data_IF_470647290182
#
_entry.id   IF_470647290182
#
_cell.length_a   1.000
_cell.length_b   1.000
_cell.length_c   1.000
_cell.angle_alpha   90.00
_cell.angle_beta   90.00
_cell.angle_gamma   90.00
#
_symmetry.space_group_name_H-M   'P 1'
#
loop_
_entity.id
_entity.type
_entity.pdbx_description
1 polymer ?
#
# COMPACT_ATOMS: atom_id res chain seq x y z
N UNK A 1 38.70 -20.66 -20.87
CA UNK A 1 38.09 -20.66 -19.65
C UNK A 1 38.26 -18.79 -19.11
N UNK A 2 39.70 -18.22 -19.47
CA UNK A 2 40.21 -17.28 -18.77
C UNK A 2 39.54 -16.02 -19.27
N UNK A 3 38.62 -15.77 -20.54
CA UNK A 3 38.22 -14.56 -21.35
C UNK A 3 36.65 -14.41 -20.86
N UNK A 4 35.86 -15.31 -20.06
CA UNK A 4 34.66 -14.83 -19.21
C UNK A 4 34.54 -14.44 -17.92
N UNK A 5 35.83 -14.38 -17.26
CA UNK A 5 36.38 -13.44 -15.59
C UNK A 5 36.37 -11.96 -16.12
N UNK A 6 36.73 -11.50 -17.30
CA UNK A 6 37.25 -10.21 -17.60
C UNK A 6 36.28 -9.46 -17.85
N UNK A 7 34.84 -10.03 -18.53
CA UNK A 7 33.87 -9.34 -18.48
C UNK A 7 32.87 -9.00 -17.18
N UNK A 8 33.19 -9.27 -15.70
CA UNK A 8 32.39 -9.32 -15.31
C UNK A 8 33.09 -7.82 -13.58
N UNK A 9 34.43 -7.71 -14.49
CA UNK A 9 35.31 -6.66 -13.76
C UNK A 9 35.56 -5.29 -14.10
N UNK A 10 34.41 -5.02 -15.62
CA UNK A 10 34.73 -3.85 -15.61
C UNK A 10 32.89 -2.72 -15.46
N UNK A 11 32.09 -3.51 -14.48
CA UNK A 11 31.03 -2.84 -14.01
C UNK A 11 30.73 -1.91 -12.94
N UNK A 12 31.48 -2.24 -11.92
CA UNK A 12 32.05 -1.69 -10.86
C UNK A 12 32.47 -0.31 -10.73
N UNK A 13 33.15 0.37 -11.89
CA UNK A 13 33.37 1.44 -11.79
C UNK A 13 33.24 3.02 -12.61
N UNK A 14 31.47 3.08 -11.96
CA UNK A 14 30.66 4.03 -12.22
C UNK A 14 29.79 4.64 -11.31
N UNK A 15 30.21 4.00 -9.74
CA UNK A 15 29.46 4.85 -8.56
C UNK A 15 30.22 6.39 -8.17
N UNK A 16 30.35 6.92 -9.06
CA UNK A 16 30.32 8.80 -8.94
C UNK A 16 29.27 8.95 -8.13
N UNK A 17 29.04 9.15 -6.97
CA UNK A 17 28.28 9.43 -5.56
C UNK A 17 27.54 10.44 -6.12
N UNK A 18 26.43 10.61 -5.76
CA UNK A 18 25.33 12.08 -5.56
C UNK A 18 25.79 12.61 -4.40
N UNK A 19 26.63 13.59 -4.32
CA UNK A 19 27.13 14.22 -3.16
C UNK A 19 26.78 15.58 -3.18
N UNK A 20 25.90 15.76 -2.10
CA UNK A 20 25.31 17.15 -1.36
C UNK A 20 26.70 18.03 -0.89
N UNK A 21 26.76 19.28 -1.40
CA UNK A 21 27.67 20.44 -0.75
C UNK A 21 26.86 20.82 0.71
N UNK A 22 27.48 20.84 1.40
CA UNK A 22 26.66 21.59 3.47
C UNK A 22 27.05 22.89 2.66
N UNK A 23 26.05 23.67 2.67
CA UNK A 23 26.18 25.39 2.22
C UNK A 23 27.03 25.90 3.67
N UNK A 24 26.93 25.44 4.85
CA UNK A 24 27.76 26.02 6.18
C UNK A 24 29.21 26.06 6.44
N UNK A 25 29.43 24.14 5.92
CA UNK A 25 30.88 24.02 5.84
C UNK A 25 31.17 23.78 4.13
N UNK A 26 30.60 23.44 3.26
CA UNK A 26 31.68 23.60 1.79
C UNK A 26 32.17 22.08 1.93
N UNK A 27 32.20 21.28 2.94
CA UNK A 27 32.69 19.69 2.47
C UNK A 27 31.43 18.92 1.95
N UNK A 28 31.52 18.22 1.23
CA UNK A 28 31.20 17.26 0.35
C UNK A 28 30.96 15.89 1.07
N UNK A 29 29.27 15.90 1.41
CA UNK A 29 28.57 14.48 2.24
C UNK A 29 28.31 13.65 0.84
N UNK A 30 28.65 12.11 1.49
CA UNK A 30 27.78 11.52 0.47
C UNK A 30 26.29 11.50 1.02
N UNK A 31 25.20 11.86 -0.01
CA UNK A 31 24.13 11.91 -0.15
C UNK A 31 23.49 10.34 0.26
N UNK A 32 23.56 9.82 1.82
CA UNK A 32 23.04 8.59 2.03
C UNK A 32 21.31 8.11 1.94
N UNK A 33 20.80 9.40 1.65
CA UNK A 33 19.34 8.89 1.63
C UNK A 33 18.88 8.80 -0.59
N UNK A 34 20.27 9.59 -1.03
CA UNK A 34 19.55 9.44 -2.72
C UNK A 34 20.79 8.20 -3.03
N UNK A 35 21.71 7.80 -2.27
CA UNK A 35 22.55 6.34 -2.82
C UNK A 35 22.02 5.34 -2.31
N UNK A 36 21.05 5.15 -0.66
CA UNK A 36 20.25 4.61 -0.70
C UNK A 36 19.35 4.09 -1.35
N UNK A 37 18.45 4.88 -2.17
CA UNK A 37 17.50 5.01 -2.62
C UNK A 37 18.34 3.94 -4.44
N UNK A 38 19.18 4.58 -4.93
CA UNK A 38 19.88 3.35 -5.64
C UNK A 38 19.99 2.82 -5.88
N UNK A 39 20.91 2.23 -4.61
CA UNK A 39 21.53 0.71 -4.27
C UNK A 39 19.70 0.14 -3.93
N UNK A 40 18.88 0.74 -4.04
CA UNK A 40 17.20 -0.49 -3.43
C UNK A 40 16.85 -0.69 -4.59
N UNK A 41 16.96 0.56 -5.26
CA UNK A 41 16.57 0.16 -7.20
C UNK A 41 17.32 -0.76 -7.67
N UNK A 42 18.58 -1.02 -7.83
CA UNK A 42 19.38 -1.47 -8.61
C UNK A 42 18.95 -3.22 -7.80
N UNK A 43 19.35 -3.19 -6.46
CA UNK A 43 19.09 -4.79 -5.67
C UNK A 43 17.77 -4.82 -5.81
N UNK A 44 16.69 -4.19 -5.79
CA UNK A 44 15.47 -4.77 -6.31
C UNK A 44 15.01 -4.95 -7.95
N UNK A 45 15.94 -4.57 -8.47
CA UNK A 45 15.56 -5.03 -10.00
C UNK A 45 16.57 -6.23 -10.48
N UNK A 46 17.50 -6.43 -9.56
CA UNK A 46 18.64 -7.70 -9.85
C UNK A 46 17.67 -8.76 -9.28
N UNK A 47 16.97 -8.70 -8.00
CA UNK A 47 16.53 -9.59 -6.85
C UNK A 47 15.06 -10.08 -7.54
N UNK A 48 14.59 -9.02 -8.27
CA UNK A 48 13.16 -9.68 -8.97
C UNK A 48 13.19 -10.17 -10.96
N UNK A 49 14.73 -10.04 -11.00
CA UNK A 49 15.07 -11.27 -12.11
C UNK A 49 15.63 -12.57 -11.37
N UNK A 50 15.86 -12.60 -10.43
CA UNK A 50 16.50 -14.25 -10.34
C UNK A 50 15.67 -14.78 -9.01
N UNK A 51 14.39 -14.36 -8.48
CA UNK A 51 13.60 -15.08 -7.58
C UNK A 51 12.42 -15.15 -8.22
N UNK A 52 12.43 -16.19 -8.72
CA UNK A 52 10.91 -17.07 -8.80
C UNK A 52 9.86 -17.05 -7.82
N UNK A 53 8.70 -16.36 -7.43
CA UNK A 53 7.86 -16.86 -6.39
C UNK A 53 6.90 -15.38 -6.34
N UNK A 54 7.26 -13.89 -6.38
CA UNK A 54 5.90 -13.25 -5.81
C UNK A 54 5.86 -12.25 -7.37
N UNK A 55 4.50 -12.91 -7.74
CA UNK A 55 4.23 -12.22 -8.99
C UNK A 55 3.55 -10.46 -9.27
N UNK A 56 3.57 -10.67 -8.16
CA UNK A 56 3.03 -9.19 -7.66
C UNK A 56 4.29 -7.67 -7.61
N UNK A 57 4.86 -8.59 -6.72
CA UNK A 57 6.50 -8.07 -6.74
C UNK A 57 7.45 -7.77 -8.18
N UNK A 58 7.16 -8.88 -8.87
CA UNK A 58 7.80 -8.87 -10.26
C UNK A 58 7.18 -7.66 -11.20
N UNK A 59 5.26 -7.74 -10.92
CA UNK A 59 4.54 -6.99 -11.94
C UNK A 59 4.73 -5.65 -11.04
N UNK A 60 4.96 -4.90 -10.07
CA UNK A 60 5.49 -3.98 -9.31
C UNK A 60 6.86 -3.20 -9.81
N UNK A 61 8.08 -4.07 -9.82
CA UNK A 61 8.87 -3.28 -10.35
C UNK A 61 8.67 -3.35 -12.47
N UNK A 62 8.50 -4.63 -12.79
CA UNK A 62 7.99 -4.40 -14.32
C UNK A 62 6.68 -2.89 -14.45
N UNK A 63 6.30 -2.32 -14.02
CA UNK A 63 5.56 -1.50 -13.75
C UNK A 63 6.27 0.06 -13.46
N UNK A 64 7.91 -0.17 -13.37
CA UNK A 64 8.24 1.01 -12.88
C UNK A 64 8.51 1.17 -11.54
N UNK A 65 7.67 1.01 -10.37
CA UNK A 65 7.86 1.17 -8.98
C UNK A 65 8.80 0.70 -8.27
N UNK A 66 9.54 2.27 -7.87
CA UNK A 66 11.04 2.39 -6.99
C UNK A 66 10.59 1.81 -5.89
N UNK A 67 11.32 0.80 -5.02
CA UNK A 67 11.50 0.14 -3.48
C UNK A 67 12.12 1.25 -2.88
N UNK A 68 11.62 1.63 -2.12
CA UNK A 68 12.07 2.31 -0.99
C UNK A 68 12.80 1.53 0.23
N UNK A 69 14.30 2.33 0.51
CA UNK A 69 14.90 1.67 1.15
C UNK A 69 15.00 2.35 2.57
N UNK A 70 15.53 1.63 3.84
CA UNK A 70 16.00 2.04 4.52
C UNK A 70 15.49 3.43 5.52
N UNK A 71 15.93 4.22 6.14
CA UNK A 71 15.00 5.96 6.50
C UNK A 71 14.17 6.49 5.98
N UNK A 72 14.06 5.97 4.26
CA UNK A 72 13.64 6.89 3.08
C UNK A 72 11.59 6.62 3.69
N UNK A 73 11.95 4.90 3.92
CA UNK A 73 10.10 4.52 4.10
C UNK A 73 9.72 5.74 5.34
N UNK A 74 9.91 5.90 6.19
CA UNK A 74 9.71 6.67 7.61
C UNK A 74 9.19 7.90 6.97
N UNK A 75 9.63 8.98 6.38
CA UNK A 75 9.79 9.99 5.62
C UNK A 75 8.47 9.90 4.30
N UNK A 76 8.09 9.08 3.91
CA UNK A 76 7.49 8.55 3.12
C UNK A 76 6.15 8.57 3.69
N UNK A 77 6.19 7.44 4.32
CA UNK A 77 4.88 7.19 4.99
C UNK A 77 4.18 8.34 6.35
N UNK A 78 5.05 9.13 6.53
CA UNK A 78 4.53 9.76 7.83
C UNK A 78 3.97 10.99 6.74
N UNK A 79 4.51 11.34 5.03
CA UNK A 79 3.84 12.34 4.40
C UNK A 79 2.70 11.79 3.35
N UNK A 80 2.68 10.21 3.26
CA UNK A 80 1.59 9.36 3.13
C UNK A 80 0.12 9.67 4.34
N UNK A 81 0.78 9.22 5.64
CA UNK A 81 -0.11 8.95 6.86
C UNK A 81 -1.35 10.79 6.62
N UNK A 82 0.23 11.76 6.97
CA UNK A 82 -0.29 13.15 7.20
C UNK A 82 -1.77 13.36 6.28
N UNK A 83 -1.46 13.02 4.74
CA UNK A 83 -2.20 13.89 3.48
C UNK A 83 -3.74 12.97 3.60
N UNK A 84 -3.57 11.62 4.09
CA UNK A 84 -4.93 10.86 4.42
C UNK A 84 -5.27 11.75 4.92
N UNK A 85 -5.16 11.87 6.38
CA UNK A 85 -5.29 11.83 7.90
C UNK A 85 -6.09 13.19 7.28
N UNK A 86 -5.41 14.30 6.70
CA UNK A 86 -5.99 15.48 6.08
C UNK A 86 -7.53 15.02 5.16
N UNK A 87 -7.39 14.82 4.12
CA UNK A 87 -8.21 14.05 3.56
C UNK A 87 -9.85 13.75 3.72
N UNK A 88 -9.00 12.63 4.74
CA UNK A 88 -10.13 11.79 5.46
C UNK A 88 -11.11 12.73 6.96
N UNK A 89 -10.68 13.26 7.65
CA UNK A 89 -10.94 14.19 8.63
C UNK A 89 -12.17 14.32 8.40
N UNK A 90 -13.12 13.89 9.03
CA UNK A 90 -14.71 14.27 9.37
C UNK A 90 -15.59 13.43 8.37
N UNK A 91 -14.72 12.52 7.82
CA UNK A 91 -15.42 11.63 6.94
C UNK A 91 -16.09 10.08 7.46
N UNK A 92 -15.66 10.31 8.78
CA UNK A 92 -15.89 8.84 9.59
C UNK A 92 -14.85 7.82 9.08
N UNK A 93 -13.87 7.75 8.28
CA UNK A 93 -12.90 7.05 8.04
C UNK A 93 -11.61 6.88 8.89
N UNK A 94 -11.41 5.75 9.88
CA UNK A 94 -10.28 5.92 10.40
C UNK A 94 -8.88 5.52 9.74
N UNK A 95 -7.84 6.44 10.49
CA UNK A 95 -6.42 6.76 9.85
C UNK A 95 -5.50 6.12 10.72
N UNK A 96 -4.49 5.27 10.59
CA UNK A 96 -3.97 4.37 11.79
C UNK A 96 -2.93 4.33 11.32
N UNK A 97 -1.45 4.62 12.09
CA UNK A 97 -0.47 4.15 11.65
C UNK A 97 0.00 2.78 12.57
N UNK A 98 -0.16 2.07 11.47
CA UNK A 98 0.48 0.63 12.45
C UNK A 98 2.25 0.38 12.47
N UNK A 99 2.51 0.94 11.87
CA UNK A 99 3.60 0.87 11.94
C UNK A 99 4.60 1.98 10.94
N UNK A 100 6.09 1.85 11.17
CA UNK A 100 6.88 2.95 10.20
C UNK A 100 6.72 2.47 8.72
N UNK A 101 6.31 1.28 8.67
CA UNK A 101 6.18 1.17 6.85
C UNK A 101 4.90 1.07 6.41
N UNK A 102 3.47 1.32 7.10
CA UNK A 102 2.21 0.46 7.21
C UNK A 102 1.39 1.49 8.06
N UNK A 103 0.29 1.94 7.20
CA UNK A 103 -1.09 2.59 7.89
C UNK A 103 -2.53 1.94 7.19
N UNK A 104 -3.46 2.00 8.26
CA UNK A 104 -4.63 1.10 7.97
C UNK A 104 -5.30 2.44 7.62
N UNK A 105 -6.25 2.26 6.82
CA UNK A 105 -7.70 2.64 6.74
C UNK A 105 -8.40 2.32 6.76
N UNK A 106 -9.88 2.01 7.76
CA UNK A 106 -10.52 1.20 7.86
C UNK A 106 -12.57 2.41 7.69
N UNK A 107 -13.00 1.09 6.89
CA UNK A 107 -14.02 1.98 6.11
C UNK A 107 -15.41 1.08 6.97
N UNK A 108 -16.19 1.93 7.83
CA UNK A 108 -17.17 1.07 8.13
C UNK A 108 -18.29 0.96 7.38
N UNK A 109 -18.43 -0.33 7.06
CA UNK A 109 -19.13 -0.59 6.09
C UNK A 109 -21.06 0.52 5.78
N UNK A 110 -21.60 0.49 6.99
CA UNK A 110 -22.84 1.20 7.18
C UNK A 110 -22.19 3.00 6.44
N UNK A 111 -21.16 3.20 6.91
CA UNK A 111 -20.88 4.64 5.78
C UNK A 111 -20.62 4.25 4.02
N UNK A 112 -20.02 3.20 3.62
CA UNK A 112 -19.38 2.80 2.84
C UNK A 112 -20.73 1.87 1.91
N UNK A 113 -21.85 1.62 2.27
CA UNK A 113 -22.64 0.71 1.72
C UNK A 113 -23.65 0.72 2.26
N UNK A 114 -25.10 0.23 1.53
CA UNK A 114 -26.22 0.43 1.67
C UNK A 114 -26.54 -1.38 2.58
N UNK A 115 -27.31 -1.53 3.59
CA UNK A 115 -27.16 -2.86 3.81
C UNK A 115 -27.62 -4.25 2.97
N UNK A 116 -26.80 -4.89 3.21
CA UNK A 116 -27.14 -6.43 2.97
C UNK A 116 -26.60 -5.51 1.06
N UNK A 117 -25.93 -4.77 0.84
CA UNK A 117 -25.27 -4.45 -0.55
C UNK A 117 -23.65 -3.97 -0.59
N UNK A 118 -23.44 -4.25 -1.71
CA UNK A 118 -21.74 -4.30 -2.06
C UNK A 118 -21.13 -3.35 -2.81
N UNK A 119 -22.40 -2.64 -3.25
CA UNK A 119 -22.21 -1.36 -4.33
C UNK A 119 -21.75 -0.52 -3.36
N UNK A 120 -20.30 0.92 -3.22
CA UNK A 120 -20.49 1.39 -2.54
C UNK A 120 -21.01 2.86 -2.96
N UNK A 121 -21.77 3.35 -1.70
CA UNK A 121 -22.76 4.27 -1.41
C UNK A 121 -22.46 5.75 -2.51
N UNK A 122 -22.96 6.05 -3.91
CA UNK A 122 -22.41 7.09 -4.70
C UNK A 122 -22.01 8.36 -3.95
N UNK A 123 -22.58 8.79 -2.84
CA UNK A 123 -21.98 9.84 -1.78
C UNK A 123 -20.84 9.19 -1.16
N UNK A 124 -20.12 8.29 -1.24
CA UNK A 124 -19.22 7.71 -0.35
C UNK A 124 -17.87 8.03 -2.04
N UNK A 125 -18.24 7.36 -2.89
CA UNK A 125 -17.05 7.21 -4.21
C UNK A 125 -16.21 8.65 -3.79
N UNK A 126 -16.52 9.73 -3.91
CA UNK A 126 -15.56 10.95 -4.07
C UNK A 126 -14.29 10.63 -2.68
N UNK A 127 -14.71 10.22 -1.60
CA UNK A 127 -13.88 9.92 -0.54
C UNK A 127 -12.95 8.77 -0.82
N UNK A 128 -13.03 7.74 -1.64
CA UNK A 128 -12.71 6.84 -2.31
C UNK A 128 -12.11 6.85 -3.14
N UNK A 129 -11.80 8.10 -4.23
CA UNK A 129 -11.61 8.65 -5.12
C UNK A 129 -10.33 9.46 -4.64
N UNK A 130 -10.53 10.09 -3.54
CA UNK A 130 -9.60 10.71 -3.14
C UNK A 130 -8.44 10.55 -2.45
N UNK A 131 -9.02 9.39 -1.92
CA UNK A 131 -7.96 8.07 -1.20
C UNK A 131 -7.03 7.39 -2.39
N UNK A 132 -7.81 6.95 -3.64
CA UNK A 132 -7.02 6.99 -4.84
C UNK A 132 -6.34 8.23 -5.71
N UNK A 133 -6.50 9.05 -5.27
CA UNK A 133 -5.28 10.36 -6.06
C UNK A 133 -4.27 10.66 -5.06
N UNK A 134 -4.44 10.55 -3.70
CA UNK A 134 -3.12 10.47 -2.86
C UNK A 134 -2.32 8.94 -3.17
N UNK A 135 -3.02 8.19 -3.18
CA UNK A 135 -2.56 6.67 -3.34
C UNK A 135 -1.76 6.58 -4.70
N UNK A 136 -2.20 7.44 -5.97
CA UNK A 136 -1.26 7.70 -7.00
C UNK A 136 -0.63 8.43 -6.92
N UNK A 137 -0.61 9.35 -5.99
CA UNK A 137 0.83 10.38 -5.84
C UNK A 137 1.78 9.54 -5.37
N UNK A 138 1.55 9.15 -3.98
CA UNK A 138 2.23 8.22 -3.12
C UNK A 138 2.33 6.69 -3.38
N UNK A 139 3.21 6.69 -4.78
CA UNK A 139 3.13 5.51 -5.78
C UNK A 139 3.93 3.91 -5.40
N UNK A 140 5.15 4.60 -4.35
CA UNK A 140 6.04 3.41 -3.51
C UNK A 140 5.20 2.55 -2.76
N UNK A 141 3.72 2.30 -2.68
CA UNK A 141 3.07 1.21 -1.85
C UNK A 141 2.47 0.64 -2.56
N UNK A 142 2.16 -0.86 -1.72
CA UNK A 142 1.50 -1.86 -1.92
C UNK A 142 0.36 -1.61 -1.39
N UNK A 143 -1.49 -2.03 -1.62
CA UNK A 143 -2.54 -1.66 -1.50
C UNK A 143 -3.37 -2.82 -1.18
N UNK A 144 -3.43 -3.20 0.32
CA UNK A 144 -4.47 -4.30 0.61
C UNK A 144 -5.70 -4.62 0.87
N UNK A 145 -6.42 -4.14 0.26
CA UNK A 145 -8.04 -4.34 0.79
C UNK A 145 -8.64 -5.62 1.12
N UNK A 146 -9.50 -5.33 2.08
CA UNK A 146 -9.53 -6.80 3.20
C UNK A 146 -11.36 -6.48 3.84
N UNK A 147 -12.17 -7.23 3.24
CA UNK A 147 -13.73 -7.09 3.80
C UNK A 147 -13.89 -7.65 4.19
N UNK A 148 -14.58 -7.89 5.29
CA UNK A 148 -15.41 -8.08 6.52
C UNK A 148 -16.66 -8.38 6.86
N UNK A 149 -16.74 -9.31 7.48
CA UNK A 149 -18.53 -9.57 7.85
C UNK A 149 -18.99 -9.89 9.63
N UNK A 150 -20.27 -9.44 9.67
CA UNK A 150 -20.28 -9.58 11.04
C UNK A 150 -20.72 -11.34 10.86
N UNK A 151 -21.00 -12.02 12.31
CA UNK A 151 -21.62 -13.32 12.41
C UNK A 151 -22.79 -13.62 12.26
N UNK A 152 -23.63 -12.93 10.93
CA UNK A 152 -25.34 -12.62 10.77
C UNK A 152 -24.93 -13.40 9.75
N UNK A 153 -25.29 -14.66 9.07
CA UNK A 153 -26.00 -15.02 8.29
C UNK A 153 -25.15 -16.59 7.78
N UNK A 154 -24.78 -16.81 6.87
CA UNK A 154 -23.71 -18.29 6.45
C UNK A 154 -22.35 -17.58 6.31
N UNK A 155 -21.62 -18.20 6.80
CA UNK A 155 -20.09 -18.17 6.53
C UNK A 155 -19.71 -18.14 5.31
N UNK A 156 -20.34 -18.66 4.00
CA UNK A 156 -20.73 -18.84 2.74
C UNK A 156 -20.79 -17.35 2.40
N UNK A 157 -21.98 -16.99 2.80
CA UNK A 157 -22.74 -15.62 2.74
C UNK A 157 -21.83 -14.61 2.79
N UNK A 158 -21.41 -14.38 3.79
CA UNK A 158 -19.95 -13.72 4.89
C UNK A 158 -18.93 -13.75 4.14
N UNK A 159 -18.32 -14.56 3.43
CA UNK A 159 -17.04 -14.63 2.74
C UNK A 159 -17.31 -14.31 1.23
N UNK A 160 -18.93 -14.10 0.42
CA UNK A 160 -18.69 -13.93 -0.71
C UNK A 160 -19.11 -12.04 -0.54
N UNK A 161 -19.81 -11.96 0.09
CA UNK A 161 -20.02 -10.58 0.48
C UNK A 161 -19.10 -9.27 0.82
N UNK A 162 -18.36 -10.05 1.45
CA UNK A 162 -16.98 -9.61 2.51
C UNK A 162 -15.90 -9.39 0.79
N UNK A 163 -15.75 -10.39 0.27
CA UNK A 163 -15.21 -10.17 -0.88
C UNK A 163 -15.49 -8.95 -2.19
N UNK A 164 -16.97 -9.40 -2.27
CA UNK A 164 -17.36 -8.44 -3.35
C UNK A 164 -17.23 -6.98 -2.68
N UNK A 165 -17.50 -6.58 -1.44
CA UNK A 165 -17.01 -5.36 -0.81
C UNK A 165 -15.35 -5.04 -1.14
N UNK A 166 -14.91 -5.86 -0.69
CA UNK A 166 -13.52 -5.47 -1.09
C UNK A 166 -13.23 -5.18 -2.36
N UNK A 167 -13.43 -5.61 -3.31
CA UNK A 167 -13.08 -5.95 -4.64
C UNK A 167 -14.20 -4.43 -5.37
N UNK A 168 -15.28 -4.16 -4.78
CA UNK A 168 -15.74 -2.87 -5.50
C UNK A 168 -15.01 -1.25 -4.85
N UNK A 169 -14.84 -1.73 -3.47
CA UNK A 169 -13.53 -0.22 -2.81
C UNK A 169 -12.44 -0.44 -3.65
N UNK A 170 -11.67 -1.30 -4.26
CA UNK A 170 -10.59 -1.43 -5.07
C UNK A 170 -10.91 -1.13 -6.07
N UNK A 171 -11.81 -1.24 -6.44
CA UNK A 171 -12.25 -0.76 -7.79
C UNK A 171 -12.38 1.06 -7.99
N UNK A 172 -13.14 1.43 -7.02
CA UNK A 172 -12.82 2.73 -7.01
C UNK A 172 -11.70 3.57 -6.45
N UNK A 173 -10.83 2.66 -6.24
CA UNK A 173 -9.42 3.14 -5.40
C UNK A 173 -8.80 3.38 -7.01
N UNK A 174 -8.75 2.18 -7.67
CA UNK A 174 -8.33 1.89 -9.13
C UNK A 174 -8.57 3.18 -10.13
N UNK A 175 -9.60 3.48 -9.93
CA UNK A 175 -10.60 4.61 -10.68
C UNK A 175 -10.13 6.41 -10.46
N UNK A 176 -9.44 6.05 -9.09
CA UNK A 176 -8.90 7.60 -8.17
C UNK A 176 -7.27 7.36 -9.12
N UNK A 177 -7.05 6.07 -9.72
CA UNK A 177 -5.28 6.13 -10.22
C UNK A 177 -4.00 5.37 -9.68
N UNK A 178 -5.27 4.08 -8.77
CA UNK A 178 -4.13 3.51 -8.52
C UNK A 178 -4.08 2.41 -9.15
N UNK A 179 -2.75 2.07 -9.97
CA UNK A 179 -2.64 1.45 -10.88
C UNK A 179 -3.15 -0.43 -10.29
N UNK A 180 -3.52 -1.28 -10.88
CA UNK A 180 -4.06 -2.53 -10.30
C UNK A 180 -2.66 -3.42 -9.89
N UNK A 181 -1.50 -3.59 -10.69
CA UNK A 181 -0.38 -4.94 -9.92
C UNK A 181 0.04 -4.05 -7.99
N UNK A 182 -0.71 -2.87 -8.04
CA UNK A 182 -0.43 -2.22 -6.78
C UNK A 182 -1.20 -3.09 -5.84
N UNK A 183 -2.78 -3.41 -6.24
CA UNK A 183 -3.92 -3.77 -5.45
C UNK A 183 -4.12 -5.27 -5.66
N UNK A 184 -4.30 -5.62 -3.73
CA UNK A 184 -4.64 -6.48 -3.74
C UNK A 184 -6.58 -6.59 -3.16
N UNK A 185 -7.46 -7.48 -3.44
CA UNK A 185 -8.34 -7.05 -2.61
C UNK A 185 -8.65 -8.90 -1.86
N UNK A 186 -9.35 -9.01 -1.21
CA UNK A 186 -9.74 -10.54 -0.77
C UNK A 186 -10.85 -9.70 0.55
N UNK A 187 -11.74 -10.70 0.60
CA UNK A 187 -12.56 -11.24 1.43
C UNK A 187 -12.36 -12.26 2.63
N UNK A 188 -12.72 -11.86 3.76
CA UNK A 188 -12.45 -12.87 5.43
C UNK A 188 -13.56 -13.11 5.85
N UNK A 189 -14.90 -12.70 5.10
CA UNK A 189 -16.31 -13.67 6.00
C UNK A 189 -16.08 -12.47 7.61
N UNK A 190 -16.98 -13.63 8.24
CA UNK A 190 -16.66 -13.05 9.76
C UNK A 190 -15.49 -13.56 10.56
N UNK A 191 -14.31 -14.37 10.09
CA UNK A 191 -13.32 -15.40 10.45
C UNK A 191 -12.33 -13.96 11.16
N UNK A 192 -12.54 -12.91 11.29
CA UNK A 192 -11.69 -11.88 11.91
C UNK A 192 -12.27 -10.81 12.52
N UNK A 193 -13.05 -10.89 14.08
CA UNK A 193 -13.81 -10.22 14.36
C UNK A 193 -12.73 -9.14 15.18
N UNK A 194 -12.97 -7.62 15.11
CA UNK A 194 -12.01 -6.92 15.96
C UNK A 194 -13.60 -6.42 16.97
N UNK A 195 -14.47 -7.10 17.14
CA UNK A 195 -15.31 -7.09 18.49
C UNK A 195 -16.31 -8.34 18.69
N UNK A 196 -16.93 -7.95 19.75
CA UNK A 196 -17.74 -9.16 19.83
C UNK A 196 -18.65 -9.17 18.90
N UNK A 197 -19.48 -10.30 18.70
CA UNK A 197 -20.38 -10.47 17.60
C UNK A 197 -21.59 -10.73 18.46
N UNK A 198 -21.54 -10.69 19.91
CA UNK A 198 -22.69 -10.93 20.95
C UNK A 198 -23.56 -9.21 20.41
N UNK A 199 -23.21 -8.38 20.28
CA UNK A 199 -23.94 -6.84 20.69
C UNK A 199 -23.99 -6.27 18.83
N UNK A 200 -25.23 -5.54 19.30
CA UNK A 200 -25.44 -4.48 18.05
C UNK A 200 -23.86 -3.77 17.50
N UNK A 201 -23.22 -2.93 18.37
CA UNK A 201 -22.29 -2.02 18.47
C UNK A 201 -21.15 -3.33 18.09
N UNK A 202 -20.92 -3.97 18.35
CA UNK A 202 -19.45 -5.16 18.08
C UNK A 202 -20.16 -5.65 16.77
N UNK A 203 -20.90 -6.04 15.98
CA UNK A 203 -21.24 -6.30 14.80
C UNK A 203 -20.74 -5.25 13.90
N UNK A 204 -21.74 -4.15 14.50
CA UNK A 204 -21.49 -2.50 13.37
C UNK A 204 -19.64 -2.92 13.47
N UNK A 205 -19.25 -2.88 14.12
CA UNK A 205 -17.33 -2.59 13.65
C UNK A 205 -16.95 -3.74 13.16
N UNK A 206 -16.83 -4.92 13.44
CA UNK A 206 -16.58 -6.12 12.17
C UNK A 206 -17.52 -6.15 11.05
N UNK A 207 -18.20 -5.26 10.65
CA UNK A 207 -18.98 -4.75 9.38
C UNK A 207 -18.23 -3.70 8.90
N UNK A 208 -16.69 -4.29 8.45
CA UNK A 208 -15.89 -3.14 7.95
C UNK A 208 -15.00 -3.53 6.64
N UNK A 209 -14.46 -2.56 5.73
CA UNK A 209 -13.40 -2.72 4.91
C UNK A 209 -11.96 -1.83 5.64
N UNK A 210 -10.75 -2.97 5.33
CA UNK A 210 -9.68 -2.21 5.80
C UNK A 210 -9.19 -2.33 4.59
N UNK A 211 -7.98 -1.18 4.30
CA UNK A 211 -6.97 -0.77 3.52
C UNK A 211 -5.63 -0.49 3.91
N UNK A 212 -4.92 -1.68 3.87
CA UNK A 212 -3.58 -1.59 4.28
C UNK A 212 -2.85 -0.98 3.27
N UNK A 213 -2.02 0.07 3.82
CA UNK A 213 -1.10 1.27 2.88
C UNK A 213 0.21 0.54 3.28
N UNK A 214 1.06 -0.34 2.59
CA UNK A 214 2.59 -0.79 2.59
C UNK A 214 3.42 -0.20 2.30
N UNK A 215 4.93 0.29 2.10
CA UNK A 215 5.66 0.71 2.01
C UNK A 215 6.59 -0.36 1.03
N UNK A 216 6.26 -0.27 -0.48
CA UNK A 216 6.90 -1.34 -0.96
C UNK A 216 8.11 -1.44 -1.13
N UNK A 217 8.49 -2.51 -0.05
CA UNK A 217 10.34 -2.55 0.06
C UNK A 217 10.62 -3.88 -0.94
N UNK A 218 12.12 -3.63 -1.63
CA UNK A 218 12.57 -4.36 -2.75
C UNK A 218 13.41 -5.51 -2.29
#
# INVERSE_FOLDING_TARGET
MIRKIMAAMAAVMFMVGCTTVDPVTGEREPNRTANGAIIGAIAGAAAGTLAGGDDRRNAMIGAGIGALAGAAIGNYMDRTYLNLRERLAGTGVGVTRVSQSQILLNFPSDLTFDFDRDNVKGQFVPTLRDVGNVLREYDQTTVDVYGHADSVGSDAYNQDLSERRAMNVASVLMQGGVIRQRVVAQGFGESRPIASNATDDGRARNRRVEVYISAFQG
#
